data_IF_655113098173
#
_entry.id   IF_655113098173
#
_cell.length_a   1.000
_cell.length_b   1.000
_cell.length_c   1.000
_cell.angle_alpha   90.00
_cell.angle_beta   90.00
_cell.angle_gamma   90.00
#
_symmetry.space_group_name_H-M   'P 1'
#
loop_
_entity.id
_entity.type
_entity.pdbx_description
1 polymer ?
#
# COMPACT_ATOMS: atom_id res chain seq x y z
N UNK A 1 24.51 7.33 -8.19
CA UNK A 1 23.70 8.30 -7.40
C UNK A 1 23.93 9.64 -6.67
N UNK A 2 23.04 10.72 -6.69
CA UNK A 2 23.19 11.82 -5.91
C UNK A 2 22.71 12.13 -4.28
N UNK A 3 23.25 12.42 -3.37
CA UNK A 3 22.80 11.95 -2.02
C UNK A 3 21.35 12.00 -1.81
N UNK A 4 21.34 10.85 -1.06
CA UNK A 4 19.47 10.09 -0.65
C UNK A 4 18.69 11.07 0.28
N UNK A 5 19.76 12.28 0.30
CA UNK A 5 18.65 13.54 1.65
C UNK A 5 19.03 14.64 1.11
N UNK A 6 19.28 14.86 -0.59
CA UNK A 6 19.17 15.79 -1.23
C UNK A 6 17.60 16.16 -1.32
N UNK A 7 17.65 17.77 -0.72
CA UNK A 7 16.54 18.26 -0.75
C UNK A 7 16.42 20.32 -0.99
N UNK A 8 15.64 20.69 -1.83
CA UNK A 8 15.94 22.01 -2.24
C UNK A 8 17.13 22.94 -2.27
N UNK A 9 18.30 21.89 -2.93
CA UNK A 9 19.28 22.18 -3.73
C UNK A 9 20.68 22.41 -2.76
N UNK A 10 20.48 21.00 -1.45
CA UNK A 10 21.01 20.95 -0.19
C UNK A 10 21.07 19.24 -0.18
N UNK A 11 21.53 18.98 0.67
CA UNK A 11 22.26 17.64 1.06
C UNK A 11 21.83 17.59 2.41
N UNK A 12 20.79 16.93 3.37
CA UNK A 12 20.95 17.07 4.72
C UNK A 12 20.88 15.49 5.23
N UNK A 13 22.18 15.59 5.61
CA UNK A 13 23.49 14.16 6.19
C UNK A 13 22.10 14.65 7.72
N UNK A 14 21.45 13.27 7.91
CA UNK A 14 21.88 13.23 10.02
C UNK A 14 22.81 13.48 10.54
N UNK A 15 23.53 13.08 10.14
CA UNK A 15 24.74 13.51 11.09
C UNK A 15 25.34 14.65 11.00
N UNK A 16 24.31 16.18 10.65
CA UNK A 16 24.62 17.36 10.42
C UNK A 16 23.13 18.27 11.40
N UNK A 17 23.24 19.03 12.32
CA UNK A 17 22.03 18.97 13.03
C UNK A 17 21.62 20.46 12.35
N UNK A 18 22.25 21.23 11.25
CA UNK A 18 21.59 22.18 10.20
C UNK A 18 21.89 21.48 8.93
N UNK A 19 21.15 21.97 7.80
CA UNK A 19 21.77 22.42 6.28
C UNK A 19 22.94 23.18 6.30
N UNK A 20 23.96 22.56 5.68
CA UNK A 20 24.69 23.78 5.73
C UNK A 20 25.69 23.49 3.95
N UNK A 21 25.88 24.21 3.11
CA UNK A 21 26.18 24.40 2.32
C UNK A 21 27.63 23.76 1.41
N UNK A 22 28.16 23.62 3.33
CA UNK A 22 29.82 23.35 2.57
C UNK A 22 29.62 21.41 2.83
N UNK A 23 28.28 20.87 2.59
CA UNK A 23 28.66 19.64 2.20
C UNK A 23 28.84 18.85 0.67
N UNK A 24 27.64 20.15 -0.02
CA UNK A 24 27.61 19.99 -1.35
C UNK A 24 28.21 20.11 -2.62
N UNK A 25 29.74 20.68 -2.14
CA UNK A 25 30.64 20.10 -3.11
C UNK A 25 30.45 19.16 -4.12
N UNK A 26 29.94 19.68 -5.48
CA UNK A 26 29.81 18.35 -6.16
C UNK A 26 30.88 17.62 -6.18
N UNK A 27 32.21 18.14 -6.24
CA UNK A 27 33.73 17.93 -6.57
C UNK A 27 33.82 16.55 -5.04
N UNK A 28 32.99 16.68 -4.18
CA UNK A 28 33.66 15.96 -2.90
C UNK A 28 32.58 14.83 -2.83
N UNK A 29 31.27 15.43 -3.03
CA UNK A 29 30.58 13.93 -2.45
C UNK A 29 28.76 14.31 -3.75
N UNK A 30 28.93 14.74 -4.74
CA UNK A 30 28.41 14.78 -5.79
C UNK A 30 28.34 13.55 -6.87
N UNK A 31 29.58 12.94 -6.65
CA UNK A 31 29.60 11.54 -7.84
C UNK A 31 29.63 10.39 -7.05
N UNK A 32 28.86 8.80 -7.81
CA UNK A 32 28.36 7.78 -6.96
C UNK A 32 29.98 7.08 -6.55
N UNK A 33 31.14 7.43 -6.81
CA UNK A 33 31.93 7.09 -6.66
C UNK A 33 32.69 7.51 -5.13
N UNK A 34 32.24 8.54 -5.08
CA UNK A 34 32.92 9.52 -3.91
C UNK A 34 32.06 9.26 -2.61
N UNK A 35 30.79 9.14 -3.00
CA UNK A 35 29.99 9.36 -2.13
C UNK A 35 30.13 8.68 -0.93
N UNK A 36 30.13 7.27 -0.76
CA UNK A 36 30.78 6.07 -0.53
C UNK A 36 31.71 6.50 0.51
N UNK A 37 32.67 7.53 0.51
CA UNK A 37 34.00 7.89 1.36
C UNK A 37 33.54 9.26 2.05
N UNK A 38 32.39 9.51 1.52
CA UNK A 38 31.97 11.14 2.42
C UNK A 38 31.62 10.67 3.87
N UNK A 39 32.79 11.77 4.61
CA UNK A 39 31.92 11.46 6.15
C UNK A 39 30.69 11.30 6.24
N UNK A 40 29.78 12.86 5.73
CA UNK A 40 28.31 12.43 5.77
C UNK A 40 27.78 11.47 5.50
N UNK A 41 28.53 10.79 4.88
CA UNK A 41 27.76 8.87 4.31
C UNK A 41 26.97 8.32 5.31
N UNK A 42 26.02 8.28 4.82
CA UNK A 42 25.06 7.27 6.38
C UNK A 42 24.50 6.08 4.14
N UNK A 43 24.82 4.69 5.44
CA UNK A 43 24.31 3.73 4.54
C UNK A 43 22.88 3.42 5.05
N UNK A 44 21.65 4.07 3.92
CA UNK A 44 20.33 3.69 4.44
C UNK A 44 19.95 2.08 4.67
N UNK A 45 19.57 1.81 5.99
CA UNK A 45 19.34 0.40 5.87
C UNK A 45 18.24 0.02 5.46
N UNK A 46 18.96 -0.75 4.47
CA UNK A 46 18.17 -1.38 2.86
C UNK A 46 17.27 -2.55 3.86
N UNK A 47 15.89 -1.68 3.58
CA UNK A 47 14.58 -1.79 4.14
C UNK A 47 14.79 -3.34 2.97
N UNK A 48 15.12 -4.05 4.03
CA UNK A 48 15.28 -6.03 3.54
C UNK A 48 13.56 -5.82 3.71
N UNK A 49 12.47 -5.77 2.99
CA UNK A 49 10.93 -6.21 2.99
C UNK A 49 10.57 -7.70 2.88
N UNK A 50 11.74 -7.90 4.07
CA UNK A 50 11.01 -9.12 4.76
C UNK A 50 10.04 -9.16 4.77
N UNK A 51 9.25 -10.15 3.88
CA UNK A 51 7.81 -10.53 3.44
C UNK A 51 7.32 -11.38 5.44
N UNK A 52 7.16 -10.59 6.21
CA UNK A 52 6.74 -11.04 7.26
C UNK A 52 5.25 -11.89 6.64
N UNK A 53 4.96 -12.80 6.60
CA UNK A 53 3.55 -13.39 6.60
C UNK A 53 3.23 -13.21 8.10
N UNK A 54 2.00 -11.67 8.15
CA UNK A 54 1.60 -11.06 8.66
C UNK A 54 0.48 -12.54 9.36
N UNK A 55 0.72 -13.58 9.90
CA UNK A 55 -0.52 -14.23 10.43
C UNK A 55 -1.58 -13.12 11.41
N UNK A 56 -2.58 -12.95 10.55
CA UNK A 56 -3.84 -12.97 11.67
C UNK A 56 -3.50 -11.59 11.98
N UNK A 57 -4.72 -10.66 11.18
CA UNK A 57 -5.90 -9.96 11.78
C UNK A 57 -5.21 -8.36 11.79
N UNK A 58 -4.52 -7.83 10.80
CA UNK A 58 -4.65 -6.31 10.82
C UNK A 58 -6.28 -6.41 9.56
N UNK A 59 -7.45 -6.82 10.39
CA UNK A 59 -8.98 -6.38 9.95
C UNK A 59 -8.52 -4.80 9.50
N UNK A 60 -8.56 -4.66 8.33
CA UNK A 60 -8.74 -3.61 7.36
C UNK A 60 -10.48 -3.05 8.36
N UNK A 61 -10.06 -2.63 9.32
CA UNK A 61 -11.62 -1.65 9.81
C UNK A 61 -12.48 -1.50 8.93
N UNK A 62 -13.39 -2.07 9.15
CA UNK A 62 -14.86 -1.71 8.15
C UNK A 62 -15.14 -0.46 8.70
N UNK A 63 -15.05 0.60 7.58
CA UNK A 63 -15.76 1.52 7.49
C UNK A 63 -16.96 1.38 7.06
N UNK A 64 -17.86 1.55 8.18
CA UNK A 64 -19.68 1.87 8.02
C UNK A 64 -20.00 2.03 7.05
N UNK A 65 -19.42 4.05 6.77
CA UNK A 65 -20.40 5.05 6.27
C UNK A 65 -20.36 4.20 4.77
N UNK A 66 -19.17 3.63 4.50
CA UNK A 66 -18.99 3.31 2.24
C UNK A 66 -19.16 1.80 2.83
N UNK A 67 -19.17 0.82 3.27
CA UNK A 67 -19.34 -0.66 3.83
C UNK A 67 -20.32 -1.18 4.08
N UNK A 68 -21.16 -0.20 4.76
CA UNK A 68 -22.45 -1.10 5.27
C UNK A 68 -23.41 -1.40 4.04
N UNK A 69 -23.93 -2.70 4.06
CA UNK A 69 -24.86 -3.36 3.01
C UNK A 69 -26.54 -3.10 3.55
N UNK A 70 -26.99 -2.35 2.46
CA UNK A 70 -28.48 -2.40 2.35
C UNK A 70 -29.25 -4.03 2.76
N UNK A 71 -30.12 -4.16 3.15
CA UNK A 71 -30.93 -6.01 3.36
C UNK A 71 -31.34 -6.46 2.11
N UNK A 72 -31.40 -5.47 1.01
CA UNK A 72 -31.63 -6.08 -0.54
C UNK A 72 -30.70 -6.09 -0.87
N UNK A 73 -29.27 -6.01 -0.81
CA UNK A 73 -28.33 -5.49 -1.55
C UNK A 73 -27.44 -6.83 -1.46
N UNK A 74 -27.31 -7.79 -2.65
CA UNK A 74 -26.29 -8.94 -2.28
C UNK A 74 -25.67 -8.92 -3.83
N UNK A 75 -24.91 -9.78 -3.60
CA UNK A 75 -23.09 -9.66 -3.90
C UNK A 75 -23.44 -10.23 -5.42
N UNK A 76 -24.08 -11.64 -5.52
CA UNK A 76 -24.63 -12.41 -6.60
C UNK A 76 -23.28 -13.08 -7.02
N UNK A 77 -22.34 -12.89 -6.26
CA UNK A 77 -20.90 -13.67 -6.84
C UNK A 77 -20.28 -14.85 -6.46
N UNK A 78 -20.03 -15.52 -6.76
CA UNK A 78 -19.75 -17.30 -5.90
C UNK A 78 -18.29 -16.66 -4.83
N UNK A 79 -17.69 -15.65 -5.35
CA UNK A 79 -16.15 -15.16 -4.56
C UNK A 79 -16.59 -13.97 -3.87
N UNK A 80 -17.86 -13.82 -3.39
CA UNK A 80 -18.67 -12.97 -2.46
C UNK A 80 -19.17 -13.47 -1.23
N UNK A 81 -18.34 -13.03 -0.47
CA UNK A 81 -18.62 -13.43 1.24
C UNK A 81 -19.62 -12.36 1.90
N UNK A 82 -20.49 -12.23 2.46
CA UNK A 82 -21.55 -11.49 3.02
C UNK A 82 -21.58 -12.02 4.65
N UNK A 83 -20.91 -11.04 5.48
CA UNK A 83 -21.08 -11.31 6.71
C UNK A 83 -21.76 -10.11 7.46
N UNK A 84 -21.70 -10.15 8.87
CA UNK A 84 -22.69 -9.41 9.73
C UNK A 84 -21.56 -8.80 10.60
N UNK A 85 -21.46 -7.81 11.23
CA UNK A 85 -21.06 -7.91 12.71
C UNK A 85 -21.87 -8.52 13.80
N UNK A 86 -21.58 -8.27 14.85
CA UNK A 86 -21.83 -8.08 16.26
C UNK A 86 -23.52 -6.96 16.22
N UNK A 87 -23.00 -5.86 15.46
CA UNK A 87 -23.97 -5.15 15.85
C UNK A 87 -24.93 -5.13 14.59
N UNK A 88 -25.48 -6.17 14.05
CA UNK A 88 -25.71 -6.48 12.80
C UNK A 88 -25.53 -5.90 11.57
N UNK A 89 -24.21 -4.37 11.43
CA UNK A 89 -23.98 -4.54 10.13
C UNK A 89 -23.63 -5.50 8.70
N UNK A 90 -24.46 -5.52 8.59
CA UNK A 90 -24.02 -6.58 6.88
C UNK A 90 -22.84 -5.66 6.30
N UNK A 91 -21.92 -6.63 6.04
CA UNK A 91 -20.65 -6.11 4.61
C UNK A 91 -20.16 -6.98 3.80
N UNK A 92 -19.82 -6.89 2.35
CA UNK A 92 -19.05 -7.67 1.52
C UNK A 92 -17.58 -8.18 1.56
N UNK A 93 -17.28 -9.10 1.66
CA UNK A 93 -15.87 -9.27 1.36
C UNK A 93 -15.65 -10.41 -0.30
N UNK A 94 -14.45 -9.88 -0.75
CA UNK A 94 -14.23 -10.50 -2.49
C UNK A 94 -12.97 -10.41 -1.75
N UNK A 95 -12.86 -12.37 -2.02
CA UNK A 95 -11.81 -13.30 -1.99
C UNK A 95 -10.89 -13.38 -3.28
N UNK A 96 -11.23 -12.59 -4.18
CA UNK A 96 -10.12 -12.63 -5.29
C UNK A 96 -9.31 -11.34 -5.44
N UNK A 97 -9.78 -10.38 -4.52
CA UNK A 97 -8.96 -9.25 -4.39
C UNK A 97 -8.43 -8.96 -2.69
N UNK A 98 -8.80 -9.71 -2.02
CA UNK A 98 -8.27 -10.28 -0.28
C UNK A 98 -8.91 -8.94 0.29
N UNK A 99 -9.88 -8.12 0.01
CA UNK A 99 -10.64 -7.06 0.24
C UNK A 99 -12.14 -6.87 0.64
N UNK A 100 -12.67 -6.12 1.51
CA UNK A 100 -14.07 -5.56 2.21
C UNK A 100 -14.76 -4.92 0.53
N UNK A 101 -15.63 -5.41 0.18
CA UNK A 101 -16.80 -3.83 -0.79
C UNK A 101 -17.34 -2.88 -0.38
N UNK A 102 -17.16 -2.21 -1.50
CA UNK A 102 -17.95 -1.11 -0.80
C UNK A 102 -19.77 -1.14 -1.36
N UNK A 103 -20.31 -0.47 -0.82
CA UNK A 103 -22.25 -0.60 -1.26
C UNK A 103 -22.21 -0.87 -2.74
N UNK A 104 -21.20 0.16 -3.64
CA UNK A 104 -21.16 0.71 -4.63
C UNK A 104 -20.43 -0.34 -5.57
N UNK A 105 -19.21 -1.22 -4.90
CA UNK A 105 -18.71 -2.32 -5.06
C UNK A 105 -19.83 -3.63 -5.68
N UNK A 106 -20.64 -4.04 -4.56
CA UNK A 106 -21.31 -4.45 -4.28
C UNK A 106 -22.78 -4.71 -5.65
N UNK A 107 -22.87 -3.62 -5.51
CA UNK A 107 -24.03 -3.19 -6.57
C UNK A 107 -24.09 -3.29 -7.85
N UNK A 108 -22.19 -3.13 -8.75
CA UNK A 108 -22.18 -3.93 -9.36
C UNK A 108 -21.29 -5.00 -9.52
N UNK A 109 -21.11 -5.87 -8.50
CA UNK A 109 -21.27 -7.30 -8.27
C UNK A 109 -22.44 -8.13 -8.46
N UNK A 110 -23.70 -7.75 -7.82
CA UNK A 110 -24.94 -7.95 -8.23
C UNK A 110 -25.58 -7.79 -9.44
N UNK A 111 -24.82 -6.85 -10.54
CA UNK A 111 -25.05 -6.87 -11.88
C UNK A 111 -24.37 -7.65 -12.75
N UNK A 112 -23.11 -7.50 -12.38
CA UNK A 112 -21.77 -7.52 -13.38
C UNK A 112 -21.21 -8.41 -13.39
N UNK A 113 -21.36 -9.33 -12.09
CA UNK A 113 -20.40 -10.36 -11.74
C UNK A 113 -19.90 -11.28 -13.02
N UNK A 114 -20.10 -11.19 -13.68
CA UNK A 114 -19.84 -12.60 -15.21
C UNK A 114 -18.87 -11.61 -16.06
N UNK A 115 -19.06 -10.46 -16.44
CA UNK A 115 -17.84 -9.46 -16.82
C UNK A 115 -16.86 -8.73 -15.91
N UNK A 116 -16.86 -9.42 -14.70
CA UNK A 116 -15.86 -8.80 -13.36
C UNK A 116 -14.08 -9.17 -13.99
N UNK A 117 -13.60 -8.29 -14.30
CA UNK A 117 -12.20 -8.24 -14.82
C UNK A 117 -11.57 -9.26 -13.89
N UNK A 118 -11.36 -8.94 -12.34
CA UNK A 118 -10.99 -9.79 -11.24
C UNK A 118 -10.82 -11.70 -11.91
N UNK A 119 -12.07 -11.78 -11.54
CA UNK A 119 -12.42 -12.82 -12.74
C UNK A 119 -12.07 -13.62 -13.14
N UNK A 120 -11.68 -13.19 -14.76
CA UNK A 120 -10.93 -13.38 -15.85
C UNK A 120 -9.45 -13.04 -15.35
N UNK A 121 -8.59 -12.43 -14.99
CA UNK A 121 -7.38 -12.59 -14.44
C UNK A 121 -7.07 -13.54 -13.96
N UNK A 122 -8.37 -14.23 -12.98
CA UNK A 122 -8.13 -15.09 -11.64
C UNK A 122 -7.69 -16.66 -12.21
N UNK A 123 -8.23 -16.54 -13.54
CA UNK A 123 -8.69 -17.79 -13.91
C UNK A 123 -7.65 -18.15 -15.16
N UNK A 124 -6.25 -17.32 -15.27
CA UNK A 124 -5.54 -17.28 -16.12
C UNK A 124 -4.18 -17.81 -15.26
N UNK A 125 -4.45 -17.84 -14.00
CA UNK A 125 -2.84 -17.62 -13.03
C UNK A 125 -2.90 -19.16 -12.48
N UNK A 126 -3.50 -20.10 -13.15
CA UNK A 126 -3.78 -21.36 -12.46
C UNK A 126 -3.36 -22.52 -13.35
#
# INVERSE_FOLDING_TARGET
>A
MPCPWYQHGMCTSPKLPEPVDTVVAIDRCGSENIYINCVYYVEEPVKHFRKEHQTKKDRVKIYAPIHALPPQLNCGCPECDISSTENGVRFAYCKLIDRYLTRYDVYLCSRYWRECPYRLYSSIST
#
